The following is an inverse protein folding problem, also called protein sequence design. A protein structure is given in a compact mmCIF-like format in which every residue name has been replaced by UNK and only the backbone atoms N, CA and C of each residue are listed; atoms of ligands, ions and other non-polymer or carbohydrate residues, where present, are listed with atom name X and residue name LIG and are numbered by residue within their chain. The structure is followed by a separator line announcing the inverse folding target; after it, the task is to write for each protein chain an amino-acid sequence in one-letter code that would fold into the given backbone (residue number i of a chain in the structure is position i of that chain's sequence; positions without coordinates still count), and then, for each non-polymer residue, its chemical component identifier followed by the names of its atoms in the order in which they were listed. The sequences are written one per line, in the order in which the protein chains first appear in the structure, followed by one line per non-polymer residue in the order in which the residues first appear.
data_IF_703161298601
#
_entry.id   IF_703161298601
#
_cell.length_a   1.000
_cell.length_b   1.000
_cell.length_c   1.000
_cell.angle_alpha   90.00
_cell.angle_beta   90.00
_cell.angle_gamma   90.00
#
_symmetry.space_group_name_H-M   'P 1'
#
loop_
_entity.id
_entity.type
_entity.pdbx_description
1 polymer ?
#
# COMPACT_ATOMS: atom_id res chain seq x y z
N UNK A 1 -33.23 2.07 -5.27
CA UNK A 1 -33.50 1.09 -4.63
C UNK A 1 -32.88 -0.69 -5.31
N UNK A 2 -32.59 -1.08 -6.64
CA UNK A 2 -32.44 -1.59 -6.99
C UNK A 2 -30.37 -1.99 -6.67
N UNK A 3 -29.77 -1.09 -6.60
CA UNK A 3 -28.55 -0.83 -6.04
C UNK A 3 -28.01 -1.27 -4.79
N UNK A 4 -29.54 -1.15 -3.31
CA UNK A 4 -29.34 -1.38 -2.07
C UNK A 4 -29.71 -2.87 -2.38
N UNK A 5 -30.50 -3.80 -2.47
CA UNK A 5 -30.86 -5.08 -3.26
C UNK A 5 -29.57 -5.70 -3.50
N UNK A 6 -29.00 -5.38 -4.45
CA UNK A 6 -27.79 -5.69 -5.39
C UNK A 6 -26.46 -6.09 -4.57
N UNK A 7 -26.41 -4.58 -3.71
CA UNK A 7 -25.17 -4.50 -2.19
C UNK A 7 -25.55 -5.74 -1.33
N UNK A 8 -27.35 -5.12 -1.00
CA UNK A 8 -27.77 -6.22 0.39
C UNK A 8 -27.28 -7.66 0.35
N UNK A 9 -27.32 -8.32 -1.13
CA UNK A 9 -27.16 -9.71 -1.33
C UNK A 9 -25.87 -10.21 -1.69
N UNK A 10 -24.85 -8.96 -2.29
CA UNK A 10 -23.61 -9.79 -1.76
C UNK A 10 -22.66 -9.57 -0.43
N UNK A 11 -23.15 -8.36 0.17
CA UNK A 11 -23.15 -8.37 1.53
C UNK A 11 -23.32 -9.91 2.60
N UNK A 12 -24.67 -10.42 2.32
CA UNK A 12 -25.28 -11.25 2.74
C UNK A 12 -24.54 -12.74 2.38
N UNK A 13 -24.24 -12.88 1.17
CA UNK A 13 -23.31 -13.58 0.47
C UNK A 13 -21.83 -13.67 1.31
N UNK A 14 -21.40 -12.31 1.39
CA UNK A 14 -20.19 -12.52 2.14
C UNK A 14 -20.18 -13.01 3.60
N UNK A 15 -21.17 -12.48 4.39
CA UNK A 15 -21.35 -12.96 5.55
C UNK A 15 -21.69 -14.35 6.34
N UNK A 16 -22.27 -15.20 4.98
CA UNK A 16 -22.44 -16.91 4.58
C UNK A 16 -21.21 -17.03 4.70
N UNK A 17 -20.31 -17.16 3.47
CA UNK A 17 -19.19 -17.43 3.48
C UNK A 17 -17.42 -17.32 4.41
N UNK A 18 -17.93 -16.18 5.80
CA UNK A 18 -17.12 -16.38 6.81
C UNK A 18 -16.50 -17.33 7.27
N UNK A 19 -17.73 -18.11 7.95
CA UNK A 19 -17.64 -19.35 8.86
C UNK A 19 -16.90 -20.50 7.81
N UNK A 20 -17.16 -20.32 6.92
CA UNK A 20 -16.13 -21.47 5.99
C UNK A 20 -14.86 -21.25 5.80
N UNK A 21 -14.45 -19.97 5.48
CA UNK A 21 -12.81 -19.65 5.80
C UNK A 21 -12.33 -20.13 6.96
N UNK A 22 -13.30 -19.72 8.32
CA UNK A 22 -12.48 -19.81 9.70
C UNK A 22 -12.00 -21.38 9.86
N UNK A 23 -12.93 -22.70 9.50
CA UNK A 23 -12.67 -23.61 9.32
C UNK A 23 -11.39 -24.14 8.65
N UNK A 24 -10.94 -22.98 7.44
CA UNK A 24 -9.75 -24.00 6.64
C UNK A 24 -8.22 -23.43 7.23
N UNK A 25 -7.77 -24.94 7.21
CA UNK A 25 -6.24 -24.72 7.91
C UNK A 25 -5.35 -24.13 7.07
N UNK A 26 -3.94 -23.90 7.57
CA UNK A 26 -3.24 -23.13 6.86
C UNK A 26 -2.69 -23.69 5.35
N UNK A 27 -2.53 -25.37 5.89
CA UNK A 27 -2.05 -25.42 4.44
C UNK A 27 -2.83 -25.89 3.34
N UNK A 28 -3.90 -25.83 3.75
CA UNK A 28 -5.93 -26.06 3.06
C UNK A 28 -5.24 -24.66 2.07
N UNK A 29 -5.49 -23.37 2.92
CA UNK A 29 -5.33 -22.23 2.03
C UNK A 29 -3.91 -22.36 1.42
N UNK A 30 -2.35 -22.49 1.49
CA UNK A 30 -1.94 -22.70 0.84
C UNK A 30 -2.18 -23.32 -0.28
N UNK A 31 -2.38 -24.57 -0.30
CA UNK A 31 -2.48 -25.57 -1.91
C UNK A 31 -3.68 -24.84 -2.93
N UNK A 32 -4.65 -23.76 -2.42
CA UNK A 32 -5.59 -23.27 -3.00
C UNK A 32 -4.90 -21.75 -3.65
N UNK A 33 -4.33 -20.96 -2.66
CA UNK A 33 -3.10 -20.17 -3.38
C UNK A 33 -2.29 -20.48 -4.66
N UNK A 34 -1.57 -21.48 -4.37
CA UNK A 34 -0.84 -22.20 -5.31
C UNK A 34 -1.82 -22.88 -6.70
N UNK A 35 -2.84 -23.54 -6.63
CA UNK A 35 -3.55 -23.62 -7.33
C UNK A 35 -4.47 -22.90 -7.79
N UNK A 36 -4.64 -21.69 -7.20
CA UNK A 36 -5.06 -20.27 -8.27
C UNK A 36 -4.20 -19.90 -9.03
N UNK A 37 -2.48 -19.56 -8.41
CA UNK A 37 -1.42 -19.07 -9.64
C UNK A 37 -1.52 -20.03 -10.42
N UNK A 38 -1.68 -21.44 -10.69
CA UNK A 38 -1.26 -22.50 -11.27
C UNK A 38 -2.58 -22.26 -12.24
N UNK A 39 -3.38 -22.18 -12.06
CA UNK A 39 -5.32 -21.46 -13.04
C UNK A 39 -5.05 -20.19 -13.72
N UNK A 40 -4.50 -19.49 -13.41
CA UNK A 40 -4.35 -18.14 -13.44
C UNK A 40 -3.40 -18.16 -14.79
N UNK A 41 -2.22 -18.87 -14.51
CA UNK A 41 -1.27 -19.05 -15.61
C UNK A 41 -1.93 -20.01 -17.04
N UNK A 42 -2.58 -21.39 -16.66
CA UNK A 42 -3.32 -21.67 -17.38
C UNK A 42 -4.11 -20.73 -18.30
N UNK A 43 -5.06 -20.06 -17.72
CA UNK A 43 -6.19 -19.50 -17.91
C UNK A 43 -5.54 -18.37 -18.62
N UNK A 44 -4.06 -18.11 -19.22
CA UNK A 44 -3.59 -16.51 -19.68
C UNK A 44 -4.49 -16.26 -20.40
N UNK A 45 -5.13 -16.96 -21.85
CA UNK A 45 -5.23 -16.91 -23.01
C UNK A 45 -6.44 -15.84 -22.77
N UNK A 46 -7.82 -16.46 -22.35
CA UNK A 46 -8.89 -16.07 -21.53
C UNK A 46 -8.82 -14.49 -20.90
N UNK A 47 -7.92 -14.54 -20.05
CA UNK A 47 -7.47 -13.51 -19.16
C UNK A 47 -7.14 -12.08 -20.27
N UNK A 48 -6.20 -12.45 -20.93
CA UNK A 48 -5.84 -11.40 -22.21
C UNK A 48 -6.82 -11.26 -22.63
N UNK A 49 -7.40 -12.29 -23.69
CA UNK A 49 -8.57 -11.64 -24.36
C UNK A 49 -9.34 -10.71 -23.85
N UNK A 50 -9.87 -11.04 -22.42
CA UNK A 50 -10.54 -9.88 -21.52
C UNK A 50 -9.81 -8.74 -21.34
N UNK A 51 -8.37 -8.76 -21.51
CA UNK A 51 -7.51 -7.39 -21.02
C UNK A 51 -7.74 -6.62 -22.12
N UNK A 52 -7.61 -6.99 -23.93
CA UNK A 52 -7.31 -6.42 -24.83
C UNK A 52 -8.75 -5.43 -25.01
N UNK A 53 -10.32 -6.29 -24.41
CA UNK A 53 -11.30 -5.27 -24.65
C UNK A 53 -11.32 -3.71 -23.77
N UNK A 54 -10.28 -4.07 -22.31
CA UNK A 54 -10.58 -2.82 -21.55
C UNK A 54 -8.85 -1.96 -22.61
N UNK A 55 -8.24 -2.42 -23.12
CA UNK A 55 -7.08 -1.85 -23.95
C UNK A 55 -7.77 -0.74 -25.06
N UNK A 56 -8.71 -1.73 -25.54
CA UNK A 56 -9.44 -1.15 -27.53
C UNK A 56 -10.31 0.08 -26.11
N UNK A 57 -10.89 -0.15 -24.80
CA UNK A 57 -12.01 1.13 -25.37
C UNK A 57 -10.89 1.78 -24.49
N UNK A 58 -10.28 1.87 -23.51
CA UNK A 58 -8.92 2.55 -22.87
C UNK A 58 -8.12 3.81 -23.73
N UNK A 59 -7.92 3.19 -25.40
CA UNK A 59 -7.45 3.42 -26.43
C UNK A 59 -8.28 4.79 -26.77
N UNK A 60 -9.97 3.86 -27.14
CA UNK A 60 -10.89 4.55 -27.65
C UNK A 60 -11.24 6.32 -27.15
N UNK A 61 -11.19 6.05 -25.89
CA UNK A 61 -11.69 6.53 -24.43
C UNK A 61 -10.30 7.84 -24.18
N UNK A 62 -9.26 7.99 -25.15
CA UNK A 62 -8.21 8.36 -24.82
C UNK A 62 -7.59 8.37 -23.51
N UNK A 63 -7.17 7.30 -23.18
CA UNK A 63 -6.55 7.19 -21.71
C UNK A 63 -4.63 7.05 -22.15
N UNK A 64 -4.24 8.07 -20.87
CA UNK A 64 -3.04 8.16 -21.07
C UNK A 64 -2.00 7.26 -21.47
N UNK A 65 -0.93 7.29 -22.06
CA UNK A 65 0.10 6.02 -22.11
C UNK A 65 0.58 5.19 -21.14
N UNK A 66 0.73 5.79 -19.70
CA UNK A 66 0.97 5.53 -18.25
C UNK A 66 -0.27 4.74 -17.94
N UNK A 67 -0.96 5.29 -17.89
CA UNK A 67 -2.49 4.35 -17.45
C UNK A 67 -2.46 3.16 -18.01
N UNK A 68 -2.46 3.12 -19.58
CA UNK A 68 -2.45 2.09 -20.50
C UNK A 68 -1.59 1.28 -20.31
N UNK A 69 -0.54 1.43 -19.61
CA UNK A 69 1.00 0.66 -19.10
C UNK A 69 0.53 -0.01 -17.82
N UNK A 70 -0.19 0.37 -17.13
CA UNK A 70 -0.69 0.06 -15.93
C UNK A 70 -2.00 -0.49 -15.79
N UNK A 71 -2.48 -0.74 -16.79
CA UNK A 71 -3.91 -1.33 -17.52
C UNK A 71 -3.37 -2.85 -18.21
N UNK A 72 -2.30 -2.58 -18.82
CA UNK A 72 -1.70 -3.86 -19.79
C UNK A 72 -1.59 -4.96 -18.69
N UNK A 73 -2.48 -6.23 -19.38
CA UNK A 73 -1.47 -7.55 -18.81
C UNK A 73 -0.65 -7.69 -20.27
N UNK A 74 0.03 -9.01 -19.31
CA UNK A 74 0.63 -9.79 -20.67
C UNK A 74 1.04 -11.02 -20.27
N UNK A 75 1.43 -12.08 -20.86
CA UNK A 75 1.49 -13.25 -20.64
C UNK A 75 2.77 -13.24 -19.14
N UNK A 76 3.95 -12.72 -19.32
CA UNK A 76 5.00 -12.23 -18.11
C UNK A 76 4.08 -11.34 -16.97
N UNK A 77 3.53 -11.10 -17.41
CA UNK A 77 2.60 -9.93 -16.01
C UNK A 77 1.87 -10.87 -15.22
N UNK A 78 1.20 -11.87 -15.99
CA UNK A 78 0.12 -12.99 -15.41
C UNK A 78 1.19 -14.01 -14.74
N UNK A 79 2.29 -14.19 -15.27
CA UNK A 79 3.19 -15.13 -14.28
C UNK A 79 3.79 -14.59 -13.11
N UNK A 80 4.11 -12.83 -13.26
CA UNK A 80 4.25 -12.35 -12.26
C UNK A 80 2.69 -12.04 -10.64
N UNK A 81 1.81 -12.34 -11.61
CA UNK A 81 0.45 -11.90 -10.49
C UNK A 81 0.76 -13.39 -9.88
N UNK A 82 0.99 -14.75 -10.61
CA UNK A 82 1.16 -15.90 -10.07
C UNK A 82 2.09 -16.02 -9.03
N UNK A 83 2.79 -15.82 -9.32
CA UNK A 83 4.34 -15.39 -8.39
C UNK A 83 4.18 -14.76 -7.25
N UNK A 84 3.39 -13.68 -7.22
CA UNK A 84 3.02 -13.34 -5.91
C UNK A 84 1.66 -14.13 -5.26
N UNK A 85 1.24 -14.83 -5.68
CA UNK A 85 0.28 -15.98 -5.39
C UNK A 85 1.10 -17.26 -4.44
N UNK A 86 2.15 -17.49 -5.23
CA UNK A 86 3.12 -18.84 -4.53
C UNK A 86 3.44 -17.95 -3.30
N UNK A 87 4.08 -16.77 -3.41
CA UNK A 87 4.78 -15.86 -2.42
C UNK A 87 3.89 -16.14 -1.11
N UNK A 88 2.54 -14.98 -1.43
CA UNK A 88 1.82 -15.41 -0.38
C UNK A 88 1.40 -16.76 0.58
N UNK A 89 1.31 -17.98 -0.63
CA UNK A 89 1.09 -18.91 0.58
C UNK A 89 2.32 -19.78 0.96
N UNK A 90 3.94 -18.85 0.47
CA UNK A 90 5.04 -19.41 1.57
C UNK A 90 4.99 -18.42 2.36
N UNK A 91 4.51 -18.02 2.92
CA UNK A 91 4.34 -16.72 4.32
C UNK A 91 3.99 -17.92 5.45
N UNK A 92 3.97 -16.73 6.49
CA UNK A 92 3.30 -17.62 8.06
C UNK A 92 2.27 -17.11 8.46
N UNK A 93 1.16 -18.19 8.34
CA UNK A 93 -0.22 -17.76 8.91
C UNK A 93 -0.24 -17.20 10.16
N UNK A 94 -1.07 -15.70 9.99
CA UNK A 94 -0.39 -15.22 11.63
C UNK A 94 -2.15 -15.74 12.23
N UNK A 95 -2.88 -16.09 11.60
CA UNK A 95 -4.35 -16.76 12.58
C UNK A 95 -4.46 -17.88 13.32
N UNK A 96 -4.90 -17.58 14.55
CA UNK A 96 -4.40 -18.49 15.34
C UNK A 96 -3.16 -18.30 16.51
N UNK A 97 -2.64 -17.30 16.19
CA UNK A 97 -1.28 -16.94 17.04
C UNK A 97 -1.69 -16.53 18.08
N UNK A 98 -1.57 -17.04 19.51
CA UNK A 98 -2.04 -16.55 20.47
C UNK A 98 -0.61 -15.79 21.33
N UNK A 99 -0.58 -14.67 21.34
CA UNK A 99 0.64 -13.31 21.97
C UNK A 99 0.77 -13.68 22.97
N UNK A 100 -0.43 -14.22 24.07
CA UNK A 100 0.23 -14.22 25.92
C UNK A 100 -1.19 -14.61 26.37
N UNK A 101 -0.85 -15.04 27.26
CA UNK A 101 -1.44 -15.85 28.15
C UNK A 101 -1.11 -15.50 29.67
N UNK A 102 -1.97 -14.87 30.51
CA UNK A 102 -1.89 -14.49 31.62
C UNK A 102 -3.17 -14.92 32.97
N UNK A 103 -2.67 -15.80 34.44
CA UNK A 103 -3.42 -15.99 35.04
C UNK A 103 -3.45 -14.48 36.38
N UNK A 104 -5.01 -14.63 36.22
CA UNK A 104 -5.42 -13.45 37.30
C UNK A 104 -5.21 -13.90 38.90
N UNK A 105 -5.62 -12.79 39.57
CA UNK A 105 -5.44 -13.73 40.82
C UNK A 105 -6.88 -14.38 41.39
N UNK A 106 -8.13 -14.74 40.58
CA UNK A 106 -9.38 -15.50 40.90
C UNK A 106 -8.69 -16.49 39.91
N UNK A 107 -7.89 -17.59 39.34
CA UNK A 107 -7.70 -18.13 38.68
C UNK A 107 -8.24 -18.18 37.01
N UNK A 108 -8.67 -16.79 36.62
CA UNK A 108 -9.08 -16.56 34.99
C UNK A 108 -7.57 -16.80 34.41
N UNK A 109 -7.75 -17.80 33.50
CA UNK A 109 -6.14 -17.27 32.88
C UNK A 109 -7.62 -16.44 31.57
N UNK A 110 -6.48 -15.21 31.09
CA UNK A 110 -6.94 -14.38 30.16
C UNK A 110 -5.49 -14.53 29.14
N UNK A 111 -5.80 -14.87 27.56
CA UNK A 111 -5.02 -14.68 26.66
C UNK A 111 -5.37 -13.59 25.29
N UNK A 112 -4.74 -13.65 24.55
CA UNK A 112 -5.35 -12.56 23.24
C UNK A 112 -4.86 -13.72 21.82
N UNK A 113 -5.65 -13.83 21.30
CA UNK A 113 -5.47 -14.40 20.14
C UNK A 113 -5.72 -14.06 18.74
N UNK A 114 -5.02 -14.20 17.81
CA UNK A 114 -5.26 -12.97 16.33
C UNK A 114 -6.37 -13.80 15.58
N UNK A 115 -7.12 -13.25 14.75
CA UNK A 115 -8.20 -13.17 14.33
C UNK A 115 -7.74 -12.90 13.30
N UNK A 116 -8.72 -12.93 11.97
CA UNK A 116 -9.26 -12.36 11.00
C UNK A 116 -10.18 -11.01 11.44
N UNK A 117 -10.12 -10.30 10.32
CA UNK A 117 -10.81 -8.65 10.43
C UNK A 117 -12.42 -8.85 9.96
N UNK A 118 -12.67 -10.00 9.11
CA UNK A 118 -13.80 -10.38 8.69
C UNK A 118 -14.07 -10.52 7.24
N UNK A 119 -15.05 -9.35 6.94
CA UNK A 119 -15.02 -8.91 5.41
C UNK A 119 -14.41 -8.29 5.09
N UNK A 120 -13.62 -7.57 3.88
CA UNK A 120 -12.44 -6.51 3.87
C UNK A 120 -13.39 -6.41 1.97
N UNK A 121 -13.35 -4.86 2.08
CA UNK A 121 -14.00 -4.55 0.79
C UNK A 121 -12.54 -4.05 0.52
N UNK A 122 -12.57 -4.08 -0.96
CA UNK A 122 -11.09 -2.72 -1.68
C UNK A 122 -12.21 -2.65 -3.04
N UNK A 123 -11.51 -1.09 -2.75
CA UNK A 123 -11.97 0.00 -4.35
C UNK A 123 -10.44 0.46 -4.73
N UNK A 124 -10.42 -0.15 -6.25
CA UNK A 124 -9.57 0.33 -6.66
C UNK A 124 -9.48 0.80 -8.17
N UNK A 125 -8.70 1.69 -8.75
CA UNK A 125 -8.50 1.92 -9.78
C UNK A 125 -7.58 0.98 -11.04
N UNK A 126 -7.46 1.09 -11.79
CA UNK A 126 -7.05 0.52 -13.26
C UNK A 126 -5.75 -0.13 -13.06
N UNK A 127 -5.95 -1.01 -12.26
CA UNK A 127 -4.72 -1.85 -11.85
C UNK A 127 -5.43 -3.64 -11.99
N UNK A 128 -5.44 -4.20 -12.66
CA UNK A 128 -6.03 -5.41 -12.77
C UNK A 128 -4.95 -6.73 -11.75
N UNK A 129 -3.69 -6.37 -11.41
CA UNK A 129 -2.67 -6.80 -10.57
C UNK A 129 -3.23 -7.16 -9.13
N UNK A 130 -3.94 -6.44 -8.42
CA UNK A 130 -4.25 -6.05 -7.64
C UNK A 130 -5.69 -7.11 -7.46
N UNK A 131 -6.30 -7.73 -7.93
CA UNK A 131 -7.61 -8.29 -7.63
C UNK A 131 -6.59 -9.64 -7.31
N UNK A 132 -5.79 -10.25 -7.62
CA UNK A 132 -4.92 -11.43 -7.26
C UNK A 132 -4.66 -11.03 -5.84
N UNK A 133 -4.10 -9.81 -5.56
CA UNK A 133 -2.95 -9.87 -4.56
C UNK A 133 -3.49 -9.26 -3.19
N UNK A 134 -5.28 -8.97 -3.46
CA UNK A 134 -6.04 -8.67 -2.53
C UNK A 134 -6.51 -9.81 -2.62
N UNK A 135 -6.90 -10.93 -3.26
CA UNK A 135 -7.72 -11.91 -2.97
C UNK A 135 -6.73 -13.00 -2.44
N UNK A 136 -5.56 -13.09 -2.31
CA UNK A 136 -4.53 -13.50 -1.79
C UNK A 136 -4.12 -13.20 -0.61
N UNK A 137 -3.93 -12.26 0.05
CA UNK A 137 -3.86 -11.60 1.18
C UNK A 137 -5.20 -11.62 2.19
N UNK A 138 -6.23 -11.69 1.83
CA UNK A 138 -7.57 -11.80 2.51
C UNK A 138 -7.43 -13.17 2.72
N UNK A 139 -7.56 -14.01 1.69
CA UNK A 139 -7.57 -15.56 1.66
C UNK A 139 -6.51 -15.93 2.95
N UNK A 140 -5.69 -15.72 2.93
CA UNK A 140 -4.56 -16.50 3.62
C UNK A 140 -4.90 -16.32 5.07
N UNK A 141 -5.43 -14.55 5.04
CA UNK A 141 -6.09 -14.57 6.58
C UNK A 141 -7.13 -14.50 6.85
N UNK A 142 -7.98 -15.28 6.21
CA UNK A 142 -8.85 -16.14 6.35
C UNK A 142 -10.04 -14.66 6.24
N UNK A 143 -10.62 -13.67 5.62
CA UNK A 143 -11.10 -12.59 5.42
C UNK A 143 -11.62 -12.98 3.96
N UNK A 144 -13.29 -12.96 3.75
CA UNK A 144 -13.90 -12.66 2.82
C UNK A 144 -13.40 -11.25 1.98
N UNK A 145 -13.37 -11.29 0.83
CA UNK A 145 -12.92 -10.33 0.41
C UNK A 145 -14.07 -9.60 -0.92
N UNK A 146 -14.68 -8.47 -0.67
CA UNK A 146 -15.53 -8.08 -1.77
C UNK A 146 -14.60 -7.09 -2.21
N UNK A 147 -14.77 -6.97 -4.11
CA UNK A 147 -13.68 -6.05 -4.96
C UNK A 147 -14.89 -5.61 -5.73
N UNK A 148 -14.19 -3.86 -5.89
CA UNK A 148 -14.70 -2.92 -6.57
C UNK A 148 -14.11 -2.09 -7.65
N UNK A 149 -13.54 -2.61 -8.28
CA UNK A 149 -12.60 -2.06 -9.43
C UNK A 149 -13.19 -0.83 -10.20
N UNK A 150 -12.75 -0.06 -10.84
CA UNK A 150 -12.59 0.96 -11.93
C UNK A 150 -13.08 0.28 -13.38
N UNK A 151 -14.98 0.92 -13.53
CA UNK A 151 -15.08 0.46 -15.43
C UNK A 151 -13.87 0.65 -16.13
N UNK A 152 -12.52 0.97 -16.16
CA UNK A 152 -11.46 1.18 -16.96
C UNK A 152 -10.71 -0.62 -17.25
N UNK A 153 -10.82 -1.21 -15.89
CA UNK A 153 -10.55 -2.38 -15.50
C UNK A 153 -10.81 -3.87 -15.46
N UNK A 154 -12.60 -3.72 -16.08
CA UNK A 154 -13.76 -4.15 -15.77
C UNK A 154 -13.44 -6.00 -16.19
N UNK A 155 -13.44 -5.62 -17.49
CA UNK A 155 -13.14 -7.64 -18.32
C UNK A 155 -11.92 -7.91 -17.51
N UNK A 156 -10.89 -7.43 -17.25
CA UNK A 156 -9.22 -7.63 -16.93
C UNK A 156 -9.93 -8.34 -15.51
N UNK A 157 -10.63 -7.76 -14.60
CA UNK A 157 -10.73 -8.00 -13.05
C UNK A 157 -11.81 -9.01 -13.29
N UNK A 158 -13.00 -9.12 -14.03
CA UNK A 158 -13.56 -10.14 -13.90
C UNK A 158 -13.63 -11.63 -14.22
N UNK A 159 -12.41 -11.43 -15.52
CA UNK A 159 -11.47 -12.75 -15.99
C UNK A 159 -10.42 -13.29 -14.70
N UNK A 160 -10.05 -12.69 -14.29
CA UNK A 160 -9.29 -12.99 -12.98
C UNK A 160 -10.26 -13.30 -11.90
N UNK A 161 -11.25 -12.97 -11.28
CA UNK A 161 -12.11 -13.41 -10.46
C UNK A 161 -12.84 -14.53 -10.89
N UNK A 162 -13.11 -14.83 -12.00
CA UNK A 162 -14.14 -15.55 -12.44
C UNK A 162 -13.01 -17.15 -12.71
N UNK A 163 -11.73 -16.81 -12.89
CA UNK A 163 -10.62 -17.81 -12.71
C UNK A 163 -10.78 -18.50 -11.18
N UNK A 164 -10.60 -17.48 -10.25
CA UNK A 164 -10.37 -17.89 -8.60
C UNK A 164 -10.84 -18.22 -8.02
N UNK A 165 -12.18 -17.69 -9.01
CA UNK A 165 -13.71 -18.66 -8.52
C UNK A 165 -14.04 -19.81 -8.52
N UNK A 166 -13.36 -20.17 -9.51
CA UNK A 166 -13.56 -21.78 -10.03
C UNK A 166 -12.69 -22.27 -9.52
N UNK A 167 -11.22 -21.51 -9.39
CA UNK A 167 -9.90 -22.58 -8.86
C UNK A 167 -11.41 -22.98 -7.07
N UNK A 168 -11.96 -22.34 -6.49
CA UNK A 168 -12.27 -22.20 -4.98
C UNK A 168 -13.78 -23.31 -5.36
N UNK A 169 -14.34 -23.16 -6.15
CA UNK A 169 -15.38 -24.05 -6.21
C UNK A 169 -15.03 -25.73 -6.93
N UNK A 170 -13.49 -25.92 -7.46
CA UNK A 170 -13.15 -27.36 -7.93
C UNK A 170 -12.61 -27.57 -6.62
N UNK A 171 -12.02 -26.81 -5.60
CA UNK A 171 -11.53 -27.52 -4.31
C UNK A 171 -12.76 -27.99 -3.35
N UNK A 172 -13.76 -27.18 -3.43
CA UNK A 172 -14.68 -27.62 -2.74
C UNK A 172 -15.28 -26.58 -1.52
N UNK A 173 -14.57 -25.16 -1.89
CA UNK A 173 -14.68 -24.25 -1.21
C UNK A 173 -15.72 -23.09 -1.50
N UNK A 174 -16.17 -22.13 -0.62
CA UNK A 174 -17.32 -21.36 -1.00
C UNK A 174 -16.63 -20.66 -1.46
N UNK A 175 -16.82 -20.28 -3.46
CA UNK A 175 -16.37 -19.22 -4.15
C UNK A 175 -16.75 -17.69 -3.51
N UNK A 176 -17.94 -17.36 -2.67
CA UNK A 176 -17.76 -16.36 -2.24
C UNK A 176 -16.92 -16.34 -1.17
N UNK A 177 -16.00 -16.33 -1.03
CA UNK A 177 -14.34 -16.25 -0.63
C UNK A 177 -14.37 -14.83 -1.30
N UNK A 178 -14.01 -14.52 -2.81
CA UNK A 178 -13.96 -13.46 -3.60
C UNK A 178 -15.35 -13.37 -4.19
N UNK A 179 -15.54 -12.29 -4.22
CA UNK A 179 -16.91 -11.45 -4.34
C UNK A 179 -16.40 -10.18 -5.31
N UNK A 180 -16.96 -9.56 -6.15
CA UNK A 180 -16.99 -9.02 -7.68
C UNK A 180 -18.44 -7.78 -6.96
N UNK A 181 -18.00 -6.93 -7.17
CA UNK A 181 -19.28 -6.04 -6.90
C UNK A 181 -19.04 -5.15 -9.23
N UNK A 182 -19.88 -5.98 -9.72
CA UNK A 182 -20.23 -5.54 -11.04
C UNK A 182 -20.46 -4.28 -11.65
N UNK A 183 -21.28 -3.89 -10.95
CA UNK A 183 -21.97 -2.67 -10.90
C UNK A 183 -20.62 -1.63 -10.89
N UNK A 184 -20.18 -0.81 -11.70
CA UNK A 184 -19.25 -0.10 -11.96
C UNK A 184 -19.33 1.64 -11.81
N UNK A 185 -21.21 1.70 -11.18
CA UNK A 185 -21.47 3.24 -11.23
C UNK A 185 -20.76 3.77 -10.26
N UNK A 186 -20.82 5.15 -9.85
CA UNK A 186 -20.90 5.85 -8.75
C UNK A 186 -21.65 5.74 -7.60
N UNK A 187 -22.83 5.58 -8.00
CA UNK A 187 -24.18 5.07 -6.98
C UNK A 187 -23.81 4.41 -6.34
N UNK A 188 -23.48 3.06 -6.97
CA UNK A 188 -22.86 1.69 -6.61
C UNK A 188 -21.43 1.97 -5.65
N UNK A 189 -20.66 2.76 -6.07
CA UNK A 189 -19.39 3.04 -5.24
C UNK A 189 -19.92 3.50 -3.80
N UNK A 190 -20.40 4.89 -4.24
CA UNK A 190 -21.17 5.20 -2.81
C UNK A 190 -22.09 4.38 -1.94
N UNK A 191 -22.72 3.89 -2.66
CA UNK A 191 -23.77 2.80 -1.04
C UNK A 191 -22.66 1.93 -0.90
N UNK A 192 -21.63 1.08 -1.42
CA UNK A 192 -20.92 0.50 -1.31
C UNK A 192 -20.35 0.77 -0.25
N UNK A 193 -19.49 1.94 0.24
CA UNK A 193 -19.38 2.79 1.54
C UNK A 193 -19.67 2.69 2.67
N UNK A 194 -21.10 2.55 2.59
CA UNK A 194 -22.38 2.46 3.46
C UNK A 194 -22.66 1.02 4.22
N UNK A 195 -21.85 0.00 3.62
CA UNK A 195 -22.49 -1.31 3.66
C UNK A 195 -21.83 -1.67 5.31
N UNK A 196 -21.88 -0.97 6.61
CA UNK A 196 -20.91 -1.35 7.43
C UNK A 196 -21.66 -2.22 8.40
N UNK A 197 -23.25 -2.83 8.30
CA UNK A 197 -23.66 -3.83 8.36
C UNK A 197 -23.02 -5.37 7.60
N UNK A 198 -22.28 -5.57 7.08
CA UNK A 198 -21.80 -6.36 6.83
C UNK A 198 -19.96 -6.05 6.40
N UNK A 199 -19.78 -5.17 5.85
CA UNK A 199 -18.53 -5.40 5.71
C UNK A 199 -17.73 -4.30 6.62
N UNK A 200 -16.82 -4.87 7.27
CA UNK A 200 -15.40 -4.55 8.55
C UNK A 200 -14.79 -3.33 8.55
N UNK A 201 -14.41 -3.82 6.93
CA UNK A 201 -13.25 -2.38 6.72
C UNK A 201 -12.97 -2.32 5.20
N UNK A 202 -12.76 -1.09 4.95
CA UNK A 202 -13.06 -0.28 3.38
C UNK A 202 -11.16 -0.16 3.42
N UNK A 203 -10.68 -1.16 2.02
CA UNK A 203 -9.18 -0.29 1.50
C UNK A 203 -9.45 0.03 0.50
N UNK A 204 -9.14 1.17 0.07
CA UNK A 204 -9.02 2.07 -1.21
C UNK A 204 -7.48 2.14 -1.85
N UNK A 205 -7.78 1.82 -2.79
CA UNK A 205 -5.97 1.77 -3.67
C UNK A 205 -6.49 2.39 -4.75
N UNK A 206 -5.88 3.86 -5.08
CA UNK A 206 -5.81 4.50 -5.75
C UNK A 206 -5.14 5.65 -6.02
N UNK A 207 -5.64 6.94 -6.85
CA UNK A 207 -5.16 8.27 -6.38
C UNK A 207 -5.70 8.71 -5.68
N UNK A 208 -5.38 10.21 -4.64
CA UNK A 208 -5.15 11.01 -3.51
C UNK A 208 -6.88 11.07 -3.53
N UNK A 209 -7.59 11.70 -5.34
CA UNK A 209 -8.70 11.66 -4.81
C UNK A 209 -10.20 10.80 -4.84
N UNK A 210 -9.38 9.62 -4.99
CA UNK A 210 -10.08 8.16 -5.00
C UNK A 210 -10.22 8.24 -3.23
N UNK A 211 -8.95 7.98 -2.82
CA UNK A 211 -8.59 7.48 -1.15
C UNK A 211 -9.50 8.64 -0.36
N UNK A 212 -9.41 9.92 -0.70
CA UNK A 212 -10.01 11.08 -0.44
C UNK A 212 -11.62 10.83 0.12
N UNK A 213 -11.86 10.89 -1.03
CA UNK A 213 -13.16 10.27 -1.35
C UNK A 213 -14.10 8.93 -0.37
N UNK A 214 -13.24 7.93 -0.17
CA UNK A 214 -13.34 6.95 0.48
C UNK A 214 -13.02 7.53 2.16
N UNK A 215 -12.44 8.07 2.42
CA UNK A 215 -12.32 8.39 3.56
C UNK A 215 -13.28 9.14 4.11
N UNK A 216 -13.52 10.35 3.46
CA UNK A 216 -14.42 11.50 4.06
C UNK A 216 -15.87 10.52 3.57
N UNK A 217 -16.16 9.99 3.20
CA UNK A 217 -17.60 9.13 3.17
C UNK A 217 -18.14 8.15 3.32
N UNK A 218 -16.99 6.95 3.69
CA UNK A 218 -17.04 5.87 4.40
C UNK A 218 -17.83 5.78 6.18
N UNK A 219 -19.10 5.34 5.89
CA UNK A 219 -19.51 4.66 7.55
C UNK A 219 -18.70 3.50 7.71
N UNK A 220 -17.86 2.46 7.34
CA UNK A 220 -17.02 1.67 7.00
C UNK A 220 -15.54 1.96 7.51
N UNK A 221 -14.83 1.51 8.66
CA UNK A 221 -13.64 1.79 8.65
C UNK A 221 -12.72 1.58 7.73
N UNK A 222 -11.60 2.67 7.44
CA UNK A 222 -10.72 2.93 6.35
C UNK A 222 -9.62 2.92 6.52
N UNK A 223 -8.80 1.47 6.05
CA UNK A 223 -7.30 1.73 6.01
C UNK A 223 -6.59 2.67 4.84
N UNK A 224 -6.78 3.63 5.07
CA UNK A 224 -5.71 4.44 3.70
C UNK A 224 -4.15 3.96 3.56
N UNK A 225 -4.19 3.89 1.92
CA UNK A 225 -2.90 3.70 1.92
C UNK A 225 -2.29 5.18 1.70
N UNK A 226 -1.00 5.73 1.54
CA UNK A 226 -1.15 6.88 1.81
C UNK A 226 -0.24 7.73 0.41
N UNK A 227 -0.57 9.24 0.22
CA UNK A 227 0.35 9.74 -0.30
C UNK A 227 2.07 9.66 0.08
N UNK A 228 2.97 10.22 -0.66
CA UNK A 228 4.09 9.90 -0.28
C UNK A 228 5.25 11.39 -0.56
N UNK A 229 5.05 12.70 0.20
CA UNK A 229 5.91 13.63 -0.01
C UNK A 229 7.47 13.51 1.03
N UNK A 230 8.14 12.25 0.24
CA UNK A 230 9.39 11.69 1.56
C UNK A 230 10.31 12.95 0.87
N UNK A 231 11.11 13.35 1.97
CA UNK A 231 12.11 13.92 2.17
C UNK A 231 13.52 13.60 2.43
N UNK A 232 14.64 13.78 2.05
CA UNK A 232 15.64 13.58 2.30
C UNK A 232 16.78 14.83 2.60
N UNK A 233 17.44 14.46 4.14
CA UNK A 233 17.92 16.03 4.49
C UNK A 233 19.33 15.08 4.80
N UNK A 234 20.53 15.98 3.98
CA UNK A 234 22.02 16.05 3.97
C UNK A 234 22.22 16.63 5.01
N UNK A 235 23.05 16.07 6.38
CA UNK A 235 23.42 16.83 7.33
C UNK A 235 25.04 17.42 6.98
N UNK A 236 25.41 18.14 8.13
CA UNK A 236 26.51 19.17 8.22
C UNK A 236 27.70 17.64 8.07
N UNK A 237 27.63 16.74 8.27
CA UNK A 237 28.51 15.50 8.54
C UNK A 237 28.67 14.47 7.48
N UNK A 238 27.40 14.53 6.58
CA UNK A 238 26.99 13.19 5.59
C UNK A 238 27.94 13.49 4.92
N UNK A 239 28.57 12.19 4.53
CA UNK A 239 29.40 11.42 3.58
C UNK A 239 28.60 11.75 2.54
N UNK A 240 29.43 12.83 1.45
CA UNK A 240 28.46 13.69 0.47
C UNK A 240 28.70 12.38 -0.69
N UNK A 241 29.38 11.54 -0.79
CA UNK A 241 29.35 10.28 -1.95
C UNK A 241 27.93 9.57 -1.96
N UNK A 242 27.88 9.12 -0.29
CA UNK A 242 27.02 8.50 -0.23
C UNK A 242 25.32 8.98 -0.36
N UNK A 243 25.43 10.34 -0.24
CA UNK A 243 24.25 10.91 -0.27
C UNK A 243 24.22 11.34 -1.73
N UNK A 244 24.54 11.58 -1.92
CA UNK A 244 24.90 11.38 -3.96
C UNK A 244 24.11 10.20 -4.19
N UNK A 245 24.57 8.85 -4.10
CA UNK A 245 24.05 7.85 -4.58
C UNK A 245 22.88 7.44 -3.88
N UNK A 246 22.39 7.52 -2.31
CA UNK A 246 20.89 7.66 -1.99
C UNK A 246 19.91 8.56 -2.76
N UNK A 247 20.15 9.44 -2.83
CA UNK A 247 19.46 10.95 -3.63
C UNK A 247 19.13 10.15 -4.94
N UNK A 248 19.94 9.56 -5.64
CA UNK A 248 19.45 9.36 -7.45
C UNK A 248 18.82 8.26 -7.06
N UNK A 249 19.40 7.08 -6.57
CA UNK A 249 18.21 6.19 -6.28
C UNK A 249 16.80 6.26 -5.63
N UNK A 250 16.72 7.23 -4.47
CA UNK A 250 15.21 7.07 -4.05
C UNK A 250 14.41 8.29 -4.82
N UNK A 251 15.00 8.63 -6.14
CA UNK A 251 14.61 9.70 -6.89
C UNK A 251 14.21 8.93 -8.26
N UNK A 252 15.52 8.32 -8.75
CA UNK A 252 15.35 7.98 -9.96
C UNK A 252 14.92 6.65 -9.86
N UNK A 253 15.03 5.56 -9.59
CA UNK A 253 15.11 4.01 -9.00
C UNK A 253 13.74 3.88 -9.99
N UNK A 254 12.43 4.65 -9.31
CA UNK A 254 11.33 4.61 -9.52
C UNK A 254 10.59 6.24 -9.36
N UNK A 255 10.15 6.53 -10.25
CA UNK A 255 9.68 7.83 -9.70
C UNK A 255 7.86 8.18 -9.61
N UNK A 256 7.38 6.93 -9.70
CA UNK A 256 6.17 7.13 -9.76
C UNK A 256 5.11 6.09 -8.62
N UNK A 257 6.10 5.93 -8.12
CA UNK A 257 5.48 5.40 -6.18
C UNK A 257 5.81 6.26 -5.30
N UNK A 258 4.98 5.87 -4.17
CA UNK A 258 4.76 6.55 -2.95
C UNK A 258 6.17 6.72 -1.65
N UNK A 259 6.71 6.00 -1.89
CA UNK A 259 8.27 6.00 -1.33
C UNK A 259 10.03 6.49 -2.10
N UNK A 260 9.28 7.63 -3.49
CA UNK A 260 10.14 8.29 -3.89
C UNK A 260 10.29 9.34 -3.41
N UNK A 261 11.83 9.83 -3.26
CA UNK A 261 12.34 10.98 -2.99
C UNK A 261 11.43 12.21 -3.77
N UNK A 262 10.50 13.28 -3.09
CA UNK A 262 10.14 14.09 -3.84
C UNK A 262 10.73 15.79 -3.18
N UNK A 263 11.10 15.61 -1.87
CA UNK A 263 11.71 16.89 -1.66
C UNK A 263 12.87 16.82 -0.95
N UNK A 264 13.94 17.85 -1.01
CA UNK A 264 15.60 17.36 -0.65
C UNK A 264 15.67 18.72 0.51
N UNK A 265 16.60 18.12 1.40
CA UNK A 265 17.09 19.52 2.88
C UNK A 265 18.02 19.18 2.46
N UNK A 266 19.09 20.39 2.47
CA UNK A 266 20.56 20.25 2.74
C UNK A 266 21.10 21.48 2.94
N UNK A 267 21.60 21.01 4.27
CA UNK A 267 22.65 21.88 5.53
C UNK A 267 23.52 22.62 4.43
N UNK A 268 23.72 24.00 5.07
CA UNK A 268 23.72 25.10 4.28
C UNK A 268 25.60 25.20 4.88
N UNK A 269 25.90 24.46 5.21
CA UNK A 269 27.57 24.09 5.15
C UNK A 269 28.04 22.71 4.12
N UNK A 270 27.56 21.75 3.47
CA UNK A 270 27.54 21.16 2.62
C UNK A 270 26.82 21.42 0.91
N UNK A 271 26.09 22.64 1.50
CA UNK A 271 25.43 22.86 -0.45
C UNK A 271 26.69 23.30 -1.32
N UNK A 272 27.38 23.64 -0.88
CA UNK A 272 28.64 24.45 -2.11
C UNK A 272 29.56 23.18 -2.86
N UNK A 273 29.53 21.96 -2.19
CA UNK A 273 29.94 21.20 -2.24
C UNK A 273 29.16 19.83 -2.99
N UNK A 274 27.95 19.88 -2.45
CA UNK A 274 26.93 18.54 -2.66
C UNK A 274 26.55 18.93 -4.71
N UNK A 275 26.01 20.35 -4.22
CA UNK A 275 24.96 20.64 -5.50
C UNK A 275 25.13 20.45 -6.79
N UNK A 276 26.89 20.90 -7.11
CA UNK A 276 27.42 20.81 -8.04
C UNK A 276 27.44 19.35 -8.46
N UNK A 277 27.71 18.44 -7.81
CA UNK A 277 28.06 16.82 -8.32
C UNK A 277 26.28 16.28 -7.95
N UNK A 278 25.60 16.84 -7.34
CA UNK A 278 24.35 15.85 -7.39
C UNK A 278 23.24 16.22 -8.79
N UNK A 279 23.77 17.64 -8.49
CA UNK A 279 22.74 18.26 -9.77
C UNK A 279 23.26 18.07 -11.22
N UNK A 280 24.51 17.79 -11.50
CA UNK A 280 24.91 17.11 -12.67
C UNK A 280 24.51 15.42 -12.86
N UNK A 281 24.53 14.89 -11.67
CA UNK A 281 23.87 13.33 -11.79
C UNK A 281 22.35 13.30 -11.98
N UNK A 282 21.49 14.25 -11.65
CA UNK A 282 19.89 14.25 -11.56
C UNK A 282 19.36 15.07 -13.26
N UNK A 283 20.70 15.47 -13.80
CA UNK A 283 20.61 16.15 -15.29
C UNK A 283 20.73 15.16 -15.96
N UNK A 284 21.39 14.28 -15.69
CA UNK A 284 21.98 12.99 -16.62
C UNK A 284 21.07 12.03 -16.76
N UNK A 285 19.76 12.06 -15.57
CA UNK A 285 18.68 11.75 -15.75
C UNK A 285 17.22 12.17 -16.23
N UNK A 286 17.39 13.40 -16.34
CA UNK A 286 16.40 14.49 -16.83
C UNK A 286 15.47 15.15 -15.83
N UNK A 287 15.79 14.86 -14.67
CA UNK A 287 15.43 15.44 -13.28
C UNK A 287 15.37 16.97 -13.18
N UNK A 288 13.98 17.75 -13.07
CA UNK A 288 13.54 19.07 -13.04
C UNK A 288 14.49 19.20 -11.37
N UNK A 289 14.95 20.14 -11.40
CA UNK A 289 15.01 20.70 -9.97
C UNK A 289 14.77 22.36 -9.44
N UNK A 290 13.66 22.29 -8.56
CA UNK A 290 13.13 23.23 -7.93
C UNK A 290 13.57 23.87 -6.90
N UNK A 291 14.55 25.03 -6.46
CA UNK A 291 15.31 25.31 -5.56
C UNK A 291 14.73 26.19 -5.04
N UNK A 292 15.19 26.45 -3.77
CA UNK A 292 14.99 28.29 -2.87
C UNK A 292 16.25 28.92 -3.71
N UNK A 293 16.64 30.24 -3.27
CA UNK A 293 17.67 30.56 -3.59
C UNK A 293 18.91 30.74 -3.55
N UNK A 294 19.42 30.09 -2.90
CA UNK A 294 20.50 29.37 -2.29
C UNK A 294 20.84 28.29 -3.35
N UNK A 295 20.20 27.09 -3.56
CA UNK A 295 20.05 26.29 -4.86
C UNK A 295 20.02 26.82 -6.40
N UNK A 296 19.46 28.16 -6.59
CA UNK A 296 19.68 28.30 -7.52
C UNK A 296 20.57 28.97 -8.14
N UNK A 297 21.23 29.83 -7.05
CA UNK A 297 22.79 30.55 -7.67
C UNK A 297 23.97 29.13 -8.12
N UNK A 298 23.86 27.91 -7.00
CA UNK A 298 24.61 27.19 -7.37
C UNK A 298 24.54 25.72 -8.59
N UNK A 299 22.73 26.43 -9.00
CA UNK A 299 21.99 25.49 -9.73
C UNK A 299 21.78 26.17 -10.78
N UNK A 300 22.20 26.56 -12.02
CA UNK A 300 21.51 27.33 -12.89
C UNK A 300 20.16 27.17 -13.53
N UNK A 301 20.43 25.64 -13.88
CA UNK A 301 19.34 25.12 -14.34
C UNK A 301 18.12 24.87 -13.61
N UNK A 302 18.04 25.46 -12.28
CA UNK A 302 17.22 24.97 -11.13
C UNK A 302 16.14 26.06 -11.95
N UNK A 303 14.75 25.82 -11.60
CA UNK A 303 13.54 26.64 -11.67
C UNK A 303 13.69 27.10 -10.25
N UNK A 304 13.30 28.33 -10.11
CA UNK A 304 12.41 28.69 -8.43
C UNK A 304 11.35 28.25 -7.82
N UNK A 305 11.28 27.61 -6.86
CA UNK A 305 10.63 26.82 -6.01
C UNK A 305 9.52 28.11 -5.29
N UNK A 306 8.23 27.49 -5.55
CA UNK A 306 7.13 28.08 -4.64
C UNK A 306 6.81 27.69 -3.12
N UNK A 307 6.05 28.02 -2.25
CA UNK A 307 5.78 27.50 -1.74
C UNK A 307 4.85 26.22 -1.42
N UNK A 308 3.97 26.14 -2.57
CA UNK A 308 3.32 24.75 -2.94
C UNK A 308 4.52 23.52 -3.42
N UNK A 309 5.66 23.66 -3.62
CA UNK A 309 6.60 23.07 -4.34
C UNK A 309 7.17 22.19 -3.22
N UNK A 310 7.35 22.66 -1.67
CA UNK A 310 7.41 22.20 -0.62
C UNK A 310 6.82 21.01 -0.20
N UNK A 311 5.18 20.97 -0.54
CA UNK A 311 4.61 19.47 -0.17
C UNK A 311 3.79 18.62 -0.95
N UNK A 312 4.48 19.16 -2.23
CA UNK A 312 4.23 18.59 -3.60
C UNK A 312 5.24 16.70 -4.04
N UNK A 313 3.86 16.08 -3.96
CA UNK A 313 4.03 14.73 -4.37
C UNK A 313 4.23 14.74 -5.88
N UNK A 314 5.64 14.56 -6.89
CA UNK A 314 5.40 15.42 -8.07
C UNK A 314 5.09 13.95 -8.92
N UNK A 315 5.74 12.68 -8.62
CA UNK A 315 5.77 11.24 -8.67
C UNK A 315 5.65 11.45 -10.68
N UNK A 316 7.15 12.27 -10.83
CA UNK A 316 7.92 12.23 -12.16
C UNK A 316 9.03 13.16 -11.47
N UNK A 317 9.96 13.02 -12.40
CA UNK A 317 11.03 13.86 -12.36
C UNK A 317 11.21 14.84 -11.97
N UNK A 318 11.05 15.14 -11.05
CA UNK A 318 11.28 16.67 -10.26
C UNK A 318 11.45 16.62 -9.39
N UNK A 319 12.01 17.00 -8.41
CA UNK A 319 12.49 17.13 -6.93
C UNK A 319 12.88 18.64 -6.55
N UNK A 320 11.93 18.51 -5.56
CA UNK A 320 12.26 20.54 -4.77
C UNK A 320 13.48 20.25 -3.89
N UNK A 321 14.23 21.29 -3.32
CA UNK A 321 15.25 21.39 -3.01
C UNK A 321 15.00 22.55 -2.46
N UNK A 322 15.70 22.84 -0.77
CA UNK A 322 15.58 24.31 0.12
C UNK A 322 16.96 23.40 1.38
N UNK A 323 17.32 24.72 1.11
CA UNK A 323 18.46 24.83 1.97
C UNK A 323 18.03 25.41 3.48
N UNK A 324 18.89 24.53 4.69
CA UNK A 324 18.50 24.45 5.70
C UNK A 324 19.86 25.29 7.08
N UNK A 325 19.53 25.25 7.85
CA UNK A 325 20.67 25.98 9.13
C UNK A 325 20.85 24.51 10.05
N UNK A 326 20.33 23.80 9.99
CA UNK A 326 20.05 23.14 11.21
C UNK A 326 19.45 21.71 11.11
N UNK A 327 19.45 20.71 12.19
CA UNK A 327 19.02 19.12 11.64
C UNK A 327 16.90 19.77 12.32
N UNK A 328 17.30 20.40 13.26
CA UNK A 328 16.09 21.27 13.71
C UNK A 328 14.94 21.97 12.74
N UNK A 329 15.52 22.58 11.88
CA UNK A 329 15.03 23.01 10.58
C UNK A 329 14.77 22.51 9.88
N UNK A 330 15.40 21.31 9.76
CA UNK A 330 15.13 20.19 8.44
C UNK A 330 14.04 19.05 9.26
N UNK A 331 13.89 18.98 10.62
CA UNK A 331 12.52 18.44 11.20
C UNK A 331 11.52 18.97 11.35
N UNK A 332 11.17 20.50 11.93
CA UNK A 332 10.39 21.52 11.63
C UNK A 332 9.71 21.54 9.79
N UNK A 333 10.98 21.49 9.01
CA UNK A 333 10.29 21.63 7.97
C UNK A 333 9.53 20.07 7.18
N UNK A 334 10.07 19.02 7.79
CA UNK A 334 9.42 17.49 7.43
C UNK A 334 7.90 17.39 7.83
N UNK A 335 8.30 17.31 9.23
CA UNK A 335 6.80 17.71 9.73
C UNK A 335 5.94 18.42 9.66
N UNK A 336 6.08 19.57 8.84
CA UNK A 336 4.95 20.24 8.47
C UNK A 336 4.43 19.86 7.35
N UNK A 337 5.53 19.74 6.16
CA UNK A 337 5.74 18.93 4.93
C UNK A 337 4.77 18.09 4.43
N UNK A 338 5.20 17.01 5.10
CA UNK A 338 5.12 15.32 4.83
C UNK A 338 4.08 14.88 5.09
N UNK A 339 3.24 13.72 4.55
CA UNK A 339 2.44 13.20 4.08
C UNK A 339 2.59 11.87 5.34
N UNK A 340 3.70 11.89 5.91
CA UNK A 340 4.14 11.11 7.06
C UNK A 340 4.05 9.52 6.80
N UNK A 341 5.16 9.64 5.39
CA UNK A 341 5.07 8.24 5.13
C UNK A 341 6.66 7.86 5.23
N UNK A 342 7.61 8.18 4.60
CA UNK A 342 9.05 7.86 4.60
C UNK A 342 10.15 8.88 4.97
N UNK A 343 10.77 9.36 5.41
CA UNK A 343 11.64 10.55 5.80
C UNK A 343 13.48 10.31 5.89
N UNK A 344 14.49 10.42 5.09
CA UNK A 344 15.48 10.42 5.63
C UNK A 344 16.93 11.19 5.99
N UNK A 345 17.59 10.56 7.15
CA UNK A 345 18.14 11.80 7.16
C UNK A 345 19.86 10.90 6.85
N UNK A 346 20.76 12.03 5.99
CA UNK A 346 21.93 10.90 5.63
C UNK A 346 23.23 12.39 6.94
N UNK A 347 23.29 11.85 7.92
CA UNK A 347 24.41 12.19 8.40
C UNK A 347 25.53 10.67 9.23
N UNK A 348 26.90 11.86 9.62
CA UNK A 348 27.50 10.49 10.53
C UNK A 348 27.38 11.15 12.18
N UNK A 349 27.00 12.09 12.39
CA UNK A 349 26.08 12.82 13.79
C UNK A 349 25.50 11.71 14.41
N UNK A 350 26.01 10.83 15.35
CA UNK A 350 25.11 9.79 16.15
C UNK A 350 24.02 10.96 16.90
N UNK A 351 24.41 12.14 17.45
CA UNK A 351 23.28 12.76 17.89
C UNK A 351 21.96 13.54 17.26
N UNK A 352 22.58 13.79 16.16
CA UNK A 352 21.81 14.05 14.96
C UNK A 352 20.83 12.60 14.45
N UNK A 353 21.28 11.54 14.26
CA UNK A 353 21.15 10.73 13.82
C UNK A 353 19.34 10.41 14.83
N UNK A 354 19.70 10.52 15.93
CA UNK A 354 18.92 9.96 16.83
C UNK A 354 17.83 11.21 16.93
N UNK A 355 18.20 12.12 16.86
CA UNK A 355 17.16 13.54 17.00
C UNK A 355 16.24 13.54 16.04
N UNK A 356 16.60 13.15 14.76
CA UNK A 356 16.12 12.78 13.26
C UNK A 356 14.53 11.66 13.91
N UNK A 357 15.38 10.63 13.85
CA UNK A 357 14.55 9.32 14.63
C UNK A 357 13.54 9.50 15.69
N UNK A 358 13.79 10.04 16.51
CA UNK A 358 12.86 10.61 17.78
C UNK A 358 11.97 11.45 17.52
N UNK A 359 12.33 12.35 16.20
CA UNK A 359 11.50 13.50 16.32
C UNK A 359 10.59 14.11 14.73
N UNK A 360 10.81 13.06 13.59
CA UNK A 360 10.57 13.20 12.52
C UNK A 360 8.90 12.24 12.56
N UNK A 361 7.50 12.34 13.05
CA UNK A 361 6.50 12.14 12.85
C UNK A 361 6.35 11.17 11.21
N UNK A 362 6.85 10.38 10.45
CA UNK A 362 6.52 9.77 9.39
C UNK A 362 6.37 7.91 9.68
N UNK A 363 5.83 7.37 8.79
CA UNK A 363 5.94 6.13 9.04
C UNK A 363 6.54 4.99 9.26
N UNK A 364 7.58 5.37 8.99
CA UNK A 364 9.31 5.07 8.42
C UNK A 364 10.67 6.51 8.44
N UNK A 365 11.31 6.08 9.07
CA UNK A 365 12.58 7.04 9.44
C UNK A 365 13.51 6.16 9.41
N UNK A 366 14.26 7.18 8.46
CA UNK A 366 15.85 6.26 7.96
C UNK A 366 17.33 7.21 8.76
N UNK A 367 18.36 6.51 8.52
CA UNK A 367 19.46 7.17 8.69
C UNK A 367 20.19 6.41 7.97
N UNK A 368 21.17 6.80 6.87
CA UNK A 368 21.76 6.37 5.64
C UNK A 368 21.04 5.55 4.57
N UNK A 369 19.96 5.86 3.92
CA UNK A 369 19.33 4.83 3.23
C UNK A 369 18.29 5.60 2.60
N UNK A 370 18.33 4.59 1.41
CA UNK A 370 17.00 5.12 0.87
C UNK A 370 15.83 5.08 0.89
N UNK A 371 14.65 5.77 1.19
CA UNK A 371 13.52 5.83 1.17
C UNK A 371 12.57 4.74 0.05
N UNK A 372 13.67 4.53 -0.98
CA UNK A 372 13.04 3.31 -1.67
C UNK A 372 12.62 1.63 -1.13
N UNK A 373 13.38 1.93 0.02
CA UNK A 373 12.95 0.58 0.94
C UNK A 373 12.01 0.67 1.81
N UNK A 374 11.38 1.46 2.24
CA UNK A 374 9.76 1.30 2.48
C UNK A 374 9.00 0.20 1.59
N UNK A 375 8.81 -1.02 1.66
CA UNK A 375 8.17 -1.94 1.09
C UNK A 375 8.24 -3.39 2.23
N UNK A 376 7.23 -3.91 1.26
CA UNK A 376 6.92 -5.03 2.08
C UNK A 376 7.67 -6.29 1.92
N UNK A 377 8.35 -6.21 1.01
CA UNK A 377 9.19 -7.38 0.66
C UNK A 377 10.91 -6.88 1.35
N UNK A 378 11.14 -6.01 1.29
CA UNK A 378 12.34 -5.36 1.79
C UNK A 378 12.47 -5.33 3.17
N UNK A 379 10.97 -5.31 3.91
CA UNK A 379 11.10 -5.07 5.24
C UNK A 379 11.12 -7.00 5.94
N UNK A 380 10.89 -7.56 4.47
CA UNK A 380 10.82 -9.37 5.02
C UNK A 380 9.25 -9.35 5.64
N UNK A 381 8.47 -8.99 5.61
CA UNK A 381 6.47 -8.86 5.42
C UNK A 381 6.39 -9.35 4.57
N UNK A 382 6.76 -9.81 3.16
CA UNK A 382 6.66 -10.20 2.04
C UNK A 382 5.29 -9.54 0.99
N UNK A 383 4.57 -9.64 0.39
CA UNK A 383 3.49 -9.15 -0.37
C UNK A 383 2.82 -8.01 0.56
N UNK A 384 2.39 -7.12 0.15
CA UNK A 384 1.70 -5.93 0.61
C UNK A 384 0.39 -5.52 0.02
N UNK A 385 -0.72 -5.27 1.17
CA UNK A 385 -1.78 -4.45 0.03
C UNK A 385 -1.85 -3.05 0.32
N UNK A 386 -0.49 -2.26 0.42
CA UNK A 386 -0.30 -0.98 0.36
C UNK A 386 0.34 -0.53 1.61
N UNK A 387 0.98 0.91 1.39
CA UNK A 387 1.76 1.42 2.46
C UNK A 387 1.08 2.23 3.09
N UNK A 388 0.57 2.51 4.18
CA UNK A 388 -0.28 2.93 5.12
C UNK A 388 0.41 4.32 6.11
N UNK A 389 -0.11 5.65 5.80
CA UNK A 389 0.11 6.84 7.01
C UNK A 389 -0.45 7.24 7.92
N UNK A 390 -1.77 6.33 8.41
CA UNK A 390 -2.20 6.23 9.17
C UNK A 390 -1.60 5.90 10.76
N UNK A 391 -1.95 6.10 12.25
CA UNK A 391 -1.33 6.01 13.37
C UNK A 391 -2.20 4.53 13.67
N UNK A 392 -3.66 4.94 13.32
CA UNK A 392 -4.52 3.87 14.27
C UNK A 392 -4.64 2.15 13.09
N UNK A 393 -4.56 1.25 13.90
CA UNK A 393 -4.26 -0.29 13.47
C UNK A 393 -3.39 -0.23 12.52
N UNK A 394 -2.95 -0.04 11.41
CA UNK A 394 -1.62 -0.48 10.53
C UNK A 394 -0.80 0.81 9.85
N UNK A 395 0.42 0.59 10.23
CA UNK A 395 1.39 2.01 9.78
C UNK A 395 2.41 2.05 8.90
N UNK A 396 2.92 2.26 8.10
CA UNK A 396 3.64 1.56 7.28
C UNK A 396 3.25 0.37 6.38
N UNK A 397 4.30 -0.52 5.73
CA UNK A 397 3.78 -1.43 4.68
C UNK A 397 3.07 -2.50 5.06
N UNK A 398 1.87 -2.88 4.59
CA UNK A 398 0.54 -3.46 5.10
C UNK A 398 0.82 -5.09 4.38
N UNK A 399 1.16 -6.07 5.27
CA UNK A 399 1.07 -7.39 5.15
C UNK A 399 -0.19 -8.34 5.65
N UNK A 400 0.25 -9.41 6.14
CA UNK A 400 -0.37 -10.45 6.33
C UNK A 400 -1.02 -9.77 7.87
N UNK A 401 -0.84 -9.71 8.81
CA UNK A 401 -0.91 -8.48 10.33
C UNK A 401 -1.97 -7.64 9.96
N UNK A 402 -1.94 -6.85 9.32
CA UNK A 402 -2.31 -5.79 8.76
C UNK A 402 -4.43 -6.04 8.40
N UNK A 403 -4.12 -7.48 8.46
CA UNK A 403 -5.28 -8.02 7.78
C UNK A 403 -6.32 -8.50 8.99
N UNK A 404 -5.76 -8.65 9.97
CA UNK A 404 -6.07 -9.51 11.32
C UNK A 404 -6.40 -8.18 12.31
N UNK A 405 -7.25 -8.56 13.39
CA UNK A 405 -7.33 -8.48 14.73
C UNK A 405 -6.97 -9.51 16.08
N UNK A 406 -7.38 -8.75 16.84
CA UNK A 406 -7.11 -9.68 18.16
C UNK A 406 -8.20 -9.90 18.92
N UNK A 407 -8.34 -10.80 19.45
CA UNK A 407 -9.51 -11.35 20.41
C UNK A 407 -9.14 -11.69 22.33
N UNK A 408 -9.34 -11.21 23.03
CA UNK A 408 -9.55 -11.88 23.97
C UNK A 408 -9.93 -13.50 24.14
N UNK A 409 -9.25 -14.89 24.59
CA UNK A 409 -9.68 -15.66 24.94
C UNK A 409 -9.27 -15.97 26.41
N UNK A 410 -10.80 -16.27 27.35
CA UNK A 410 -10.77 -16.59 28.46
C UNK A 410 -10.99 -17.74 29.20
N UNK A 411 -10.55 -18.74 30.06
CA UNK A 411 -10.48 -20.02 30.73
C UNK A 411 -10.57 -19.46 31.89
N UNK A 412 -11.86 -20.38 32.19
CA UNK A 412 -12.45 -20.27 33.66
C UNK A 412 -12.93 -21.53 34.57
N UNK A 413 -13.02 -21.62 35.42
CA UNK A 413 -13.35 -22.91 36.00
C UNK A 413 -14.95 -22.65 37.15
N UNK A 414 -15.80 -21.65 36.81
CA UNK A 414 -16.49 -21.13 37.57
C UNK A 414 -16.55 -19.49 38.16
N UNK A 415 -15.91 -19.20 37.79
CA UNK A 415 -15.11 -17.64 38.77
C UNK A 415 -16.46 -17.03 38.17
N UNK A 416 -17.23 -15.84 39.22
CA UNK A 416 -18.40 -15.03 39.77
C UNK A 416 -17.51 -13.72 39.63
N UNK A 417 -18.27 -12.86 38.99
CA UNK A 417 -17.69 -11.64 39.73
C UNK A 417 -18.41 -10.69 40.71
N UNK A 418 -17.83 -10.68 42.02
CA UNK A 418 -18.21 -10.46 43.18
C UNK A 418 -19.32 -8.74 43.31
#
# INVERSE_FOLDING_TARGET
RMHMEYLDNIGKRAQAAKPDLQHLKSEEKNQILRKSADDLKLHAAEILAANEKDMEKGRENGMSQGLLDRLLLTEDRIAQIAEGLYQIAALDDPIGEVLGMKQRPNGLRIGQKRVPLGVVGIIYEARPNVTADAFGLCFKTSNVVILKGGSDAFHSIQAIVTCIRQTLTDAGINPDALLLIEDTSRETTAAFMKLNQYVDVLIPRGGAGLIRAVVENSTIPVIETGTGNCHIFVDATADLSMAVDIIINAKTQRVGVCNACESLLIHREVKDKLLPVLAARLQEKHVEIRGDQEVCKLVPDAVAATEEDWGKEYLDYVISMKTVDSVDEAIAHINRYNTGHSEAIITESYTNAQKFLDEVDAACVYVNASTRFTDGFEFGFGAEIGISTQKLHARGPMGLLALTTTKYIIYGNGQVRP
#
